data_IF_968694259138
#
_entry.id   IF_968694259138
#
_cell.length_a   1.000
_cell.length_b   1.000
_cell.length_c   1.000
_cell.angle_alpha   90.00
_cell.angle_beta   90.00
_cell.angle_gamma   90.00
#
_symmetry.space_group_name_H-M   'P 1'
#
loop_
_entity.id
_entity.type
_entity.pdbx_description
1 polymer ?
#
# COMPACT_ATOMS: atom_id res chain seq x y z
N UNK A 1 3.61 31.16 8.40
CA UNK A 1 3.02 29.76 7.37
C UNK A 1 4.20 29.28 6.66
N UNK A 2 5.53 29.70 7.48
CA UNK A 2 6.72 29.29 6.99
C UNK A 2 7.35 28.15 8.48
N UNK A 3 7.33 26.76 8.07
CA UNK A 3 7.90 25.71 8.66
C UNK A 3 9.11 25.57 8.24
N UNK A 4 10.26 25.71 9.01
CA UNK A 4 11.59 25.46 8.67
C UNK A 4 11.73 23.80 7.86
N UNK A 5 11.71 23.38 6.59
CA UNK A 5 11.86 21.96 6.42
C UNK A 5 13.24 22.08 5.83
N UNK A 6 13.69 20.53 6.20
CA UNK A 6 15.15 20.37 5.59
C UNK A 6 14.61 19.30 4.27
N UNK A 7 15.27 19.39 3.20
CA UNK A 7 14.81 17.89 1.81
C UNK A 7 16.46 17.67 1.79
N UNK A 8 16.03 16.15 1.16
CA UNK A 8 17.06 15.43 0.60
C UNK A 8 16.41 14.59 -0.63
N UNK A 9 17.08 13.97 -1.64
CA UNK A 9 16.78 13.68 -2.93
C UNK A 9 15.76 12.38 -3.04
N UNK A 10 15.29 11.81 -1.55
CA UNK A 10 14.46 11.05 -1.19
C UNK A 10 13.50 11.37 -0.12
N UNK A 11 13.34 12.55 0.56
CA UNK A 11 13.10 12.46 1.43
C UNK A 11 12.49 13.76 2.08
N UNK A 12 11.55 14.45 2.69
CA UNK A 12 11.57 16.08 3.20
C UNK A 12 11.05 15.51 4.80
N UNK A 13 11.97 16.13 5.54
CA UNK A 13 11.49 16.71 7.06
C UNK A 13 11.23 17.59 7.83
N UNK A 14 10.88 17.97 8.82
CA UNK A 14 10.92 19.28 9.62
C UNK A 14 12.36 19.11 10.31
N UNK A 15 12.98 20.52 10.71
CA UNK A 15 14.19 20.40 11.17
C UNK A 15 14.49 20.44 12.63
N UNK A 16 13.07 20.39 13.05
CA UNK A 16 12.92 20.44 14.72
C UNK A 16 12.43 18.91 15.15
N UNK A 17 12.39 18.18 14.28
CA UNK A 17 12.03 16.76 14.87
C UNK A 17 10.15 16.73 15.74
N UNK A 18 9.63 17.73 15.14
CA UNK A 18 8.39 18.27 15.85
C UNK A 18 7.45 18.44 15.05
N UNK A 19 6.52 18.20 14.59
CA UNK A 19 5.17 18.55 13.98
C UNK A 19 4.31 19.17 14.66
N UNK A 20 3.77 21.02 14.34
CA UNK A 20 3.39 21.71 14.60
C UNK A 20 1.73 21.31 15.43
N UNK A 21 1.40 20.48 14.37
CA UNK A 21 -0.06 20.01 14.24
C UNK A 21 -0.01 18.34 13.92
N UNK A 22 -0.65 17.60 15.03
CA UNK A 22 -0.65 16.11 15.09
C UNK A 22 -1.77 16.03 13.53
N UNK A 23 -2.64 16.79 13.05
CA UNK A 23 -3.39 16.76 11.80
C UNK A 23 -2.70 16.41 10.43
N UNK A 24 -1.16 17.26 10.61
CA UNK A 24 -0.45 17.36 9.11
C UNK A 24 0.21 15.97 9.08
N UNK A 25 0.44 15.44 10.04
CA UNK A 25 0.49 13.31 10.37
C UNK A 25 -0.07 12.94 9.60
N UNK A 26 -1.21 13.11 10.06
CA UNK A 26 -2.11 12.21 9.78
C UNK A 26 -2.73 12.10 8.20
N UNK A 27 -2.41 13.35 7.37
CA UNK A 27 -2.95 13.66 6.00
C UNK A 27 -1.67 12.90 5.59
N UNK A 28 -0.51 12.75 5.71
CA UNK A 28 0.76 12.41 4.82
C UNK A 28 0.42 11.01 5.12
N UNK A 29 0.10 10.58 6.51
CA UNK A 29 0.07 8.66 6.84
C UNK A 29 -1.67 7.92 5.78
N UNK A 30 -2.48 8.87 5.32
CA UNK A 30 -3.65 8.84 5.02
C UNK A 30 -3.49 8.42 3.22
N UNK A 31 -2.36 9.11 2.87
CA UNK A 31 -1.63 9.46 1.51
C UNK A 31 -1.64 8.00 0.61
N UNK A 32 -0.91 7.66 1.86
CA UNK A 32 -0.23 5.91 1.25
C UNK A 32 -1.40 5.27 1.01
N UNK A 33 -2.19 4.20 1.43
CA UNK A 33 -3.39 3.54 1.69
C UNK A 33 -4.62 4.32 0.09
N UNK A 34 -5.15 5.84 0.68
CA UNK A 34 -5.63 6.27 -0.06
C UNK A 34 -4.96 6.07 -2.00
N UNK A 35 -4.01 6.65 -1.98
CA UNK A 35 -3.49 6.77 -3.41
C UNK A 35 -3.79 5.07 -4.08
N UNK A 36 -2.93 4.13 -3.14
CA UNK A 36 -3.18 3.06 -3.45
C UNK A 36 -4.38 2.31 -3.55
N UNK A 37 -5.56 2.41 -2.86
CA UNK A 37 -6.93 2.55 -3.36
C UNK A 37 -7.42 2.83 -4.58
N UNK A 38 -7.08 3.99 -4.69
CA UNK A 38 -7.32 5.20 -6.28
C UNK A 38 -6.93 4.52 -7.07
N UNK A 39 -5.32 4.18 -7.32
CA UNK A 39 -4.55 3.42 -7.88
C UNK A 39 -5.51 1.75 -8.98
N UNK A 40 -5.89 0.66 -7.23
CA UNK A 40 -6.30 0.00 -7.80
C UNK A 40 -7.93 0.06 -8.47
N UNK A 41 -8.66 1.16 -8.11
CA UNK A 41 -9.86 1.20 -9.56
C UNK A 41 -9.81 1.62 -10.21
N UNK A 42 -9.02 2.44 -10.25
CA UNK A 42 -8.51 3.22 -11.76
C UNK A 42 -8.16 1.73 -12.71
N UNK A 43 -7.05 1.00 -12.29
CA UNK A 43 -6.88 -0.30 -12.99
C UNK A 43 -8.09 -1.35 -13.03
N UNK A 44 -8.63 -1.65 -11.81
CA UNK A 44 -9.80 -2.31 -12.23
C UNK A 44 -10.83 -1.67 -12.99
N UNK A 45 -10.91 -0.42 -13.18
CA UNK A 45 -12.20 0.33 -14.67
C UNK A 45 -11.12 -0.33 -15.63
N UNK A 46 -10.03 -0.15 -16.13
CA UNK A 46 -9.55 -0.17 -17.42
C UNK A 46 -9.58 -1.96 -17.75
N UNK A 47 -8.98 -3.15 -16.27
CA UNK A 47 -9.73 -4.15 -16.69
C UNK A 47 -11.57 -4.33 -17.33
N UNK A 48 -11.99 -4.06 -16.75
CA UNK A 48 -13.32 -3.91 -16.80
C UNK A 48 -13.63 -3.63 -18.32
N UNK A 49 -13.65 -2.31 -18.50
CA UNK A 49 -13.41 -1.81 -20.01
C UNK A 49 -12.50 -2.37 -21.17
N UNK A 50 -11.74 -3.01 -20.77
CA UNK A 50 -10.71 -3.49 -21.65
C UNK A 50 -9.75 -5.18 -21.60
N UNK A 51 -10.95 -5.43 -21.00
CA UNK A 51 -10.61 -7.14 -20.21
C UNK A 51 -9.08 -7.62 -20.62
N UNK A 52 -8.18 -6.91 -20.24
CA UNK A 52 -6.69 -6.86 -20.60
C UNK A 52 -6.18 -7.49 -19.39
N UNK A 53 -4.96 -8.80 -19.54
CA UNK A 53 -4.96 -9.14 -18.08
C UNK A 53 -3.48 -8.44 -17.18
N UNK A 54 -3.18 -7.23 -18.95
CA UNK A 54 -2.19 -6.97 -18.11
C UNK A 54 -2.38 -5.91 -16.92
N UNK A 55 -3.55 -5.46 -16.57
CA UNK A 55 -3.51 -4.08 -15.77
C UNK A 55 -3.94 -5.24 -14.64
N UNK A 56 -4.06 -6.32 -14.61
CA UNK A 56 -4.48 -7.38 -13.54
C UNK A 56 -3.08 -7.04 -12.24
N UNK A 57 -1.92 -7.08 -12.75
CA UNK A 57 -0.53 -6.80 -12.06
C UNK A 57 -0.72 -5.52 -10.92
N UNK A 58 -1.44 -4.66 -12.07
CA UNK A 58 -1.41 -3.35 -10.96
C UNK A 58 -3.00 -3.03 -10.03
N UNK A 59 -3.67 -3.63 -10.21
CA UNK A 59 -5.13 -4.53 -8.78
C UNK A 59 -4.28 -5.35 -8.07
N UNK A 60 -3.82 -6.42 -8.26
CA UNK A 60 -3.18 -7.40 -7.35
C UNK A 60 -2.12 -7.27 -6.34
N UNK A 61 -1.18 -6.11 -6.99
CA UNK A 61 0.58 -6.27 -5.81
C UNK A 61 0.03 -5.31 -5.24
N UNK A 62 -1.06 -3.99 -5.14
CA UNK A 62 -1.26 -3.59 -4.12
C UNK A 62 -1.94 -4.11 -2.92
N UNK A 63 -2.63 -4.93 -3.37
CA UNK A 63 -2.97 -5.56 -2.33
C UNK A 63 -2.31 -6.55 -1.27
N UNK A 64 -1.34 -7.23 -2.39
CA UNK A 64 -0.03 -8.04 -2.20
C UNK A 64 1.24 -7.47 -1.04
N UNK A 65 1.12 -6.41 -1.26
CA UNK A 65 2.47 -5.69 -0.71
C UNK A 65 1.66 -4.93 0.79
N UNK A 66 0.45 -4.56 0.55
CA UNK A 66 -0.22 -4.62 1.88
C UNK A 66 -0.37 -5.58 3.16
N UNK A 67 -0.96 -6.82 2.18
CA UNK A 67 -0.79 -8.24 3.16
C UNK A 67 0.13 -8.68 4.01
N UNK A 68 1.36 -8.56 2.68
CA UNK A 68 2.74 -9.00 3.21
C UNK A 68 3.42 -8.07 4.17
N UNK A 69 2.50 -7.00 4.39
CA UNK A 69 3.55 -5.53 5.28
C UNK A 69 3.01 -5.95 6.84
N UNK A 70 1.10 -6.09 6.58
CA UNK A 70 0.32 -6.91 7.34
C UNK A 70 0.87 -7.81 8.47
N UNK A 71 1.38 -8.78 7.39
CA UNK A 71 2.22 -10.12 8.05
C UNK A 71 3.41 -10.17 8.64
N UNK A 72 4.15 -9.67 8.12
CA UNK A 72 5.39 -9.91 7.93
C UNK A 72 6.69 -8.21 8.16
N UNK A 73 6.18 -7.27 7.77
CA UNK A 73 6.72 -5.78 8.27
C UNK A 73 6.65 -5.20 9.21
N UNK A 74 6.05 -6.02 10.31
CA UNK A 74 5.98 -5.23 11.37
C UNK A 74 5.22 -3.86 11.81
N UNK A 75 4.32 -3.71 12.45
CA UNK A 75 3.08 -2.77 12.17
C UNK A 75 3.59 -1.14 12.89
N UNK A 76 4.33 -1.05 13.93
CA UNK A 76 4.87 0.53 14.27
C UNK A 76 5.22 1.37 13.26
N UNK A 77 6.16 0.99 11.91
CA UNK A 77 6.35 1.45 10.69
C UNK A 77 5.46 1.87 10.04
N UNK A 78 4.17 1.05 10.03
CA UNK A 78 3.07 1.09 8.99
C UNK A 78 2.67 2.71 8.97
N UNK A 79 1.87 3.65 8.14
CA UNK A 79 1.15 4.67 7.43
C UNK A 79 -0.47 4.04 8.45
N UNK A 80 -1.13 3.28 7.83
CA UNK A 80 -2.35 2.43 8.72
C UNK A 80 -1.96 2.86 10.80
N UNK A 81 -1.03 2.36 11.16
CA UNK A 81 -0.72 2.02 12.42
C UNK A 81 -0.74 3.14 12.79
N UNK A 82 -0.21 4.33 12.19
CA UNK A 82 0.09 6.14 12.64
C UNK A 82 -1.61 6.45 12.55
N UNK A 83 -2.23 6.11 12.05
CA UNK A 83 -3.38 6.53 11.55
C UNK A 83 -4.42 5.63 12.75
N UNK A 84 -4.48 4.61 13.03
CA UNK A 84 -5.23 3.89 14.01
C UNK A 84 -4.89 4.68 15.63
N UNK A 85 -3.42 5.30 15.75
CA UNK A 85 -3.01 5.44 16.94
C UNK A 85 -3.65 6.87 17.28
N UNK A 86 -3.80 7.35 16.30
CA UNK A 86 -4.58 9.06 16.29
C UNK A 86 -5.87 8.64 16.76
N UNK A 87 -6.41 7.74 16.05
CA UNK A 87 -8.07 7.74 16.25
C UNK A 87 -8.50 6.87 17.27
N UNK A 88 -7.67 6.43 18.02
CA UNK A 88 -7.91 5.30 19.34
C UNK A 88 -8.74 4.20 18.84
N UNK A 89 -8.91 4.13 17.44
CA UNK A 89 -9.19 2.59 17.13
C UNK A 89 -8.44 1.26 16.52
N UNK A 90 -8.42 0.53 17.54
CA UNK A 90 -7.77 -0.77 17.79
C UNK A 90 -6.33 -0.65 16.84
N UNK A 91 -5.19 -1.25 17.06
CA UNK A 91 -4.37 -0.66 16.11
C UNK A 91 -4.03 -1.49 14.91
N UNK A 92 -5.07 -2.51 14.49
CA UNK A 92 -5.22 -3.09 13.08
C UNK A 92 -6.20 -2.94 12.56
N UNK A 93 -7.40 -1.77 12.66
CA UNK A 93 -8.79 -2.10 12.35
C UNK A 93 -8.60 -1.02 11.03
N UNK A 94 -7.70 0.01 10.63
CA UNK A 94 -7.39 0.71 9.20
C UNK A 94 -6.79 -0.20 9.22
N UNK A 95 -5.86 -0.80 9.33
CA UNK A 95 -5.08 -1.74 8.07
C UNK A 95 -5.85 -2.65 7.47
N UNK A 96 -6.62 -3.56 8.11
CA UNK A 96 -7.87 -4.39 8.01
C UNK A 96 -8.57 -3.52 6.84
N UNK A 97 -9.18 -2.53 7.20
CA UNK A 97 -10.38 -2.39 6.43
C UNK A 97 -9.70 -1.77 4.93
N UNK A 98 -8.42 -1.27 5.07
CA UNK A 98 -7.95 -0.95 3.87
C UNK A 98 -7.31 -2.08 2.77
N UNK A 99 -7.11 -3.51 3.67
CA UNK A 99 -6.80 -4.54 2.99
C UNK A 99 -8.09 -5.36 2.68
N UNK A 100 -9.09 -5.65 2.88
CA UNK A 100 -10.25 -5.83 2.98
C UNK A 100 -10.98 -4.57 1.44
N UNK A 101 -10.99 -3.70 1.35
CA UNK A 101 -11.31 -3.11 0.48
C UNK A 101 -10.73 -3.59 -0.54
N UNK A 102 -9.00 -3.15 -0.75
CA UNK A 102 -7.95 -3.89 -1.97
C UNK A 102 -8.45 -5.57 -2.68
N UNK A 103 -8.93 -6.31 -1.12
CA UNK A 103 -9.00 -8.07 -1.59
C UNK A 103 -10.81 -7.66 -2.25
N UNK A 104 -11.27 -6.91 -2.18
CA UNK A 104 -12.61 -7.00 -2.97
C UNK A 104 -12.50 -6.70 -4.79
N UNK A 105 -11.78 -5.34 -4.54
CA UNK A 105 -10.93 -4.68 -5.89
C UNK A 105 -10.18 -6.32 -6.43
N UNK A 106 -9.28 -6.90 -5.74
CA UNK A 106 -9.22 -7.88 -6.64
C UNK A 106 -10.01 -8.95 -7.38
N UNK A 107 -10.68 -9.23 -6.50
CA UNK A 107 -12.10 -10.03 -6.40
C UNK A 107 -13.29 -9.94 -7.34
N UNK A 108 -13.35 -8.38 -7.59
CA UNK A 108 -13.62 -8.17 -8.48
C UNK A 108 -13.47 -8.44 -10.04
N UNK A 109 -11.74 -7.91 -10.03
CA UNK A 109 -11.02 -8.15 -11.35
C UNK A 109 -10.49 -9.73 -11.81
N UNK A 110 -10.55 -10.44 -10.78
CA UNK A 110 -10.50 -11.58 -11.17
C UNK A 110 -11.58 -12.68 -11.52
N UNK A 111 -13.10 -12.23 -11.02
CA UNK A 111 -14.02 -12.50 -11.51
C UNK A 111 -14.43 -11.87 -13.18
N UNK A 112 -13.90 -10.74 -13.36
CA UNK A 112 -13.92 -10.23 -14.42
C UNK A 112 -13.19 -10.75 -15.98
N UNK A 113 -11.55 -11.10 -15.45
CA UNK A 113 -11.01 -11.86 -15.91
C UNK A 113 -11.15 -13.65 -16.70
N UNK A 114 -12.00 -13.97 -14.86
CA UNK A 114 -12.06 -15.59 -15.07
C UNK A 114 -10.49 -16.39 -14.98
N UNK A 115 -9.79 -15.51 -14.65
CA UNK A 115 -8.38 -16.26 -13.30
C UNK A 115 -8.64 -17.09 -12.69
N UNK A 116 -7.84 -18.46 -13.61
CA UNK A 116 -8.04 -19.56 -12.74
C UNK A 116 -6.95 -19.66 -11.67
N UNK A 117 -7.38 -20.41 -10.50
CA UNK A 117 -6.51 -20.37 -9.34
C UNK A 117 -4.66 -20.64 -9.50
N UNK A 118 -4.56 -21.16 -10.27
CA UNK A 118 -3.06 -21.72 -10.83
C UNK A 118 -2.47 -20.15 -11.28
N UNK A 119 -3.24 -19.62 -12.21
CA UNK A 119 -2.79 -18.64 -13.12
C UNK A 119 -2.18 -16.96 -11.58
N UNK A 120 -3.56 -17.37 -10.35
CA UNK A 120 -2.92 -16.39 -9.69
C UNK A 120 -1.82 -16.60 -8.63
N UNK A 121 -1.50 -17.75 -9.05
CA UNK A 121 -0.51 -18.42 -8.07
C UNK A 121 1.06 -17.92 -8.81
N UNK A 122 0.68 -17.51 -10.07
CA UNK A 122 2.27 -17.02 -10.82
C UNK A 122 2.01 -15.57 -10.62
N UNK A 123 1.16 -14.82 -10.41
CA UNK A 123 1.25 -13.16 -9.94
C UNK A 123 1.60 -13.37 -7.98
N UNK A 124 1.65 -14.17 -7.48
CA UNK A 124 1.86 -14.20 -6.06
C UNK A 124 3.05 -14.60 -6.28
N UNK A 125 3.86 -15.56 -6.96
CA UNK A 125 5.50 -15.78 -6.70
C UNK A 125 6.06 -14.84 -7.54
N UNK A 126 5.46 -14.34 -8.76
CA UNK A 126 5.91 -13.21 -9.09
C UNK A 126 6.29 -11.79 -8.28
N UNK A 127 5.13 -11.33 -7.18
CA UNK A 127 5.07 -10.27 -6.30
C UNK A 127 5.85 -10.96 -5.20
N UNK A 128 6.18 -12.28 -4.46
CA UNK A 128 6.65 -12.46 -3.73
C UNK A 128 8.37 -12.25 -4.00
N UNK A 129 8.57 -12.94 -4.96
CA UNK A 129 10.28 -12.51 -5.34
C UNK A 129 10.29 -10.73 -5.67
N UNK A 130 9.12 -10.18 -6.65
CA UNK A 130 10.09 -8.46 -6.38
C UNK A 130 10.16 -8.14 -4.74
N UNK A 131 9.08 -8.53 -3.53
CA UNK A 131 9.39 -8.20 -2.66
C UNK A 131 10.56 -8.17 -1.91
N UNK A 132 11.33 -10.00 -2.31
CA UNK A 132 12.37 -10.32 -1.65
C UNK A 132 13.60 -9.20 -2.48
N UNK A 133 13.51 -9.46 -3.34
CA UNK A 133 14.80 -8.38 -4.15
C UNK A 133 14.66 -6.88 -3.66
N UNK A 134 13.24 -6.79 -3.43
CA UNK A 134 13.60 -5.21 -2.47
C UNK A 134 13.98 -5.19 -1.53
N UNK A 135 13.89 -6.04 -0.27
CA UNK A 135 14.18 -6.50 1.01
C UNK A 135 15.64 -6.53 0.69
N UNK A 136 15.89 -7.57 -0.43
CA UNK A 136 17.51 -7.82 -0.63
C UNK A 136 18.69 -6.69 -1.07
N UNK A 137 17.84 -6.08 -2.07
CA UNK A 137 18.93 -4.56 -2.22
C UNK A 137 18.79 -3.68 -1.13
N UNK A 138 17.54 -3.74 -0.27
CA UNK A 138 18.40 -2.71 0.81
C UNK A 138 19.01 -3.30 2.15
N UNK A 139 18.93 -4.12 1.97
CA UNK A 139 19.98 -4.86 3.26
C UNK A 139 21.61 -4.90 2.74
N UNK A 140 21.54 -4.89 1.26
CA UNK A 140 22.78 -4.53 0.69
C UNK A 140 23.77 -3.13 0.67
N UNK A 141 22.94 -2.43 0.69
CA UNK A 141 23.08 -0.72 0.45
C UNK A 141 22.87 -0.51 2.13
N UNK A 142 22.42 -1.40 2.86
CA UNK A 142 22.64 -0.44 4.21
C UNK A 142 23.66 -1.71 5.25
#
# INVERSE_FOLDING_TARGET
MGNDMAYSLNYTWPKSGRYIDASHGLYVSIGGPAFTILQSIVFLLIIEKFKTIYAYPFVFFPMFTRFFSLVFGGFGKQDEARISATLELGTYTVALIVLLTLFLIVLRGNHKLGISFKNNSYFFTMSTLCQLLVIGTYKMMS
#
